data_IF_268486212632
#
_entry.id   IF_268486212632
#
_cell.length_a   1.000
_cell.length_b   1.000
_cell.length_c   1.000
_cell.angle_alpha   90.00
_cell.angle_beta   90.00
_cell.angle_gamma   90.00
#
_symmetry.space_group_name_H-M   'P 1'
#
loop_
_entity.id
_entity.type
_entity.pdbx_description
1 polymer ?
#
# COMPACT_ATOMS: atom_id res chain seq x y z
N UNK A 1 -7.27 22.86 3.80
CA UNK A 1 -6.82 21.99 3.69
C UNK A 1 -6.93 20.23 4.00
N UNK A 2 -7.17 19.57 3.12
CA UNK A 2 -7.28 18.04 4.10
C UNK A 2 -6.27 17.79 5.38
N UNK A 3 -7.04 16.92 6.03
CA UNK A 3 -6.28 16.09 7.36
C UNK A 3 -4.96 15.28 7.23
N UNK A 4 -5.42 14.74 5.65
CA UNK A 4 -4.68 13.45 5.11
C UNK A 4 -4.08 14.19 3.77
N UNK A 5 -2.68 13.57 3.81
CA UNK A 5 -1.79 13.69 2.48
C UNK A 5 -2.20 12.64 1.95
N UNK A 6 -1.85 12.55 0.69
CA UNK A 6 -1.44 11.93 -0.24
C UNK A 6 -0.31 11.75 -0.52
N UNK A 7 0.59 10.25 -0.22
CA UNK A 7 2.27 9.93 0.00
C UNK A 7 2.51 8.84 -0.66
N UNK A 8 3.77 8.41 -0.61
CA UNK A 8 4.29 7.07 -0.92
C UNK A 8 5.47 7.41 1.07
N UNK A 9 4.93 5.99 0.94
CA UNK A 9 5.94 5.90 2.99
C UNK A 9 6.13 4.57 2.46
N UNK A 10 6.64 4.26 3.46
CA UNK A 10 8.04 2.56 3.87
C UNK A 10 8.12 2.55 5.19
N UNK A 11 7.86 1.26 6.02
CA UNK A 11 8.63 1.21 7.46
C UNK A 11 9.74 1.48 7.83
N UNK A 12 9.96 2.28 8.88
CA UNK A 12 11.49 3.40 9.03
C UNK A 12 11.99 1.89 8.93
N UNK A 13 13.26 2.10 8.47
CA UNK A 13 14.81 1.15 8.52
C UNK A 13 15.71 2.33 9.27
N UNK A 14 16.16 2.30 10.66
CA UNK A 14 17.16 3.66 10.77
C UNK A 14 18.28 2.54 10.09
N UNK A 15 18.68 1.76 10.05
CA UNK A 15 20.07 1.61 8.81
C UNK A 15 19.71 2.29 7.56
N UNK A 16 18.66 2.86 6.81
CA UNK A 16 18.77 3.60 5.70
C UNK A 16 18.10 5.62 6.31
N UNK A 17 17.52 5.53 7.35
CA UNK A 17 16.67 6.61 7.56
C UNK A 17 17.19 6.93 9.44
N UNK A 18 18.53 6.02 9.61
CA UNK A 18 19.04 6.72 10.87
C UNK A 18 19.76 7.56 10.74
N UNK A 19 20.44 8.57 12.14
CA UNK A 19 22.00 8.78 12.15
C UNK A 19 23.46 7.96 11.85
N UNK A 20 23.82 8.46 11.11
CA UNK A 20 25.35 7.22 10.15
C UNK A 20 25.73 6.75 11.68
N UNK A 21 25.62 7.33 13.03
CA UNK A 21 26.55 6.57 13.79
C UNK A 21 25.75 5.81 14.64
N UNK A 22 24.12 5.11 14.09
CA UNK A 22 23.39 4.76 14.59
C UNK A 22 22.95 3.71 13.70
N UNK A 23 24.12 3.67 13.10
CA UNK A 23 23.01 2.82 11.38
C UNK A 23 23.37 1.04 12.11
N UNK A 24 22.06 0.81 11.51
CA UNK A 24 21.90 -0.85 11.79
C UNK A 24 21.23 -0.83 13.78
N UNK A 25 21.53 0.21 14.36
CA UNK A 25 20.92 -0.01 15.85
C UNK A 25 19.22 0.62 15.65
N UNK A 26 18.42 -0.25 16.17
CA UNK A 26 17.08 -0.10 16.26
C UNK A 26 17.20 1.71 17.81
N UNK A 27 15.80 1.65 16.90
CA UNK A 27 15.92 2.95 17.59
C UNK A 27 13.69 3.20 17.35
N UNK A 28 13.51 4.21 18.45
CA UNK A 28 11.61 4.49 18.61
C UNK A 28 11.10 4.73 17.25
N UNK A 29 11.76 4.54 16.26
CA UNK A 29 11.02 4.66 14.95
C UNK A 29 11.21 3.69 14.35
N UNK A 30 11.42 2.71 14.43
CA UNK A 30 11.41 1.25 13.75
C UNK A 30 9.95 0.08 13.40
N UNK A 31 9.07 0.96 14.59
CA UNK A 31 7.74 0.35 14.93
C UNK A 31 6.62 1.52 13.72
N UNK A 32 7.41 2.38 12.92
CA UNK A 32 6.40 3.17 12.22
C UNK A 32 6.93 3.51 10.72
N UNK A 33 6.01 4.06 9.98
CA UNK A 33 6.44 4.58 8.67
C UNK A 33 7.28 5.79 8.23
N UNK A 34 7.93 5.97 7.48
CA UNK A 34 8.82 7.00 7.06
C UNK A 34 7.57 7.37 5.82
N UNK A 35 7.71 8.87 5.62
CA UNK A 35 7.15 9.65 4.45
C UNK A 35 7.86 9.83 3.76
N UNK A 36 8.24 9.34 2.89
CA UNK A 36 9.39 9.56 1.63
C UNK A 36 9.22 10.47 0.54
N UNK A 37 7.61 10.44 0.07
CA UNK A 37 7.23 11.86 -0.94
C UNK A 37 5.93 12.24 -0.09
N UNK A 38 5.61 13.20 -0.52
CA UNK A 38 3.99 13.37 -0.41
C UNK A 38 3.81 14.40 -1.85
N UNK A 39 2.58 13.87 -1.68
CA UNK A 39 2.31 14.33 -3.58
C UNK A 39 1.01 15.23 -3.28
N UNK A 40 1.08 16.44 -4.42
CA UNK A 40 -0.06 16.94 -4.10
C UNK A 40 -0.72 16.60 -5.24
N UNK A 41 -2.45 17.25 -5.23
CA UNK A 41 -3.21 16.84 -5.77
C UNK A 41 -3.58 17.53 -7.43
N UNK A 42 -2.63 18.66 -7.51
CA UNK A 42 -2.11 19.09 -8.82
C UNK A 42 -1.80 18.41 -9.70
N UNK A 43 -0.22 17.76 -9.01
CA UNK A 43 0.61 16.86 -9.69
C UNK A 43 0.30 15.85 -10.09
N UNK A 44 -0.50 14.95 -8.66
CA UNK A 44 -1.68 13.86 -8.63
C UNK A 44 -2.77 13.75 -10.06
N UNK A 45 -3.06 14.59 -11.04
CA UNK A 45 -3.90 15.18 -11.83
C UNK A 45 -3.26 15.01 -13.02
N UNK A 46 -2.02 15.87 -12.98
CA UNK A 46 -1.71 16.48 -14.25
C UNK A 46 -0.11 16.33 -14.55
N UNK A 47 0.30 15.52 -13.28
CA UNK A 47 1.86 14.96 -14.00
C UNK A 47 1.77 12.94 -13.57
N UNK A 48 1.01 12.24 -14.17
CA UNK A 48 1.52 10.98 -13.85
C UNK A 48 2.04 10.05 -14.05
N UNK A 49 2.97 11.04 -15.16
CA UNK A 49 4.51 10.50 -15.56
C UNK A 49 5.56 10.47 -14.45
N UNK A 50 5.56 11.53 -13.35
CA UNK A 50 6.75 12.42 -12.33
C UNK A 50 6.46 11.37 -11.27
N UNK A 51 4.97 10.78 -10.82
CA UNK A 51 4.91 9.97 -9.97
C UNK A 51 5.57 8.43 -10.36
N UNK A 52 5.11 8.11 -11.95
CA UNK A 52 5.45 6.49 -12.66
C UNK A 52 7.08 6.78 -12.48
N UNK A 53 8.07 8.11 -12.87
CA UNK A 53 8.86 8.25 -12.38
C UNK A 53 9.73 7.75 -11.10
N UNK A 54 9.25 8.47 -9.99
CA UNK A 54 9.30 8.20 -8.18
C UNK A 54 9.19 6.83 -8.01
N UNK A 55 8.18 6.22 -8.25
CA UNK A 55 8.46 4.94 -7.66
C UNK A 55 9.37 3.83 -8.74
N UNK A 56 9.55 4.35 -9.67
CA UNK A 56 10.41 3.36 -10.29
C UNK A 56 11.86 3.54 -9.88
N UNK A 57 12.42 5.05 -9.86
CA UNK A 57 13.40 5.14 -8.72
C UNK A 57 13.63 4.26 -7.14
N UNK A 58 12.61 5.09 -6.96
CA UNK A 58 12.71 4.35 -5.53
C UNK A 58 12.48 2.47 -4.91
N UNK A 59 11.97 2.31 -6.34
CA UNK A 59 12.20 0.49 -6.62
C UNK A 59 13.62 -0.12 -7.30
N UNK A 60 14.53 0.73 -7.61
CA UNK A 60 15.84 0.31 -8.08
C UNK A 60 16.31 0.94 -7.05
N UNK A 61 16.28 1.83 -6.09
CA UNK A 61 17.26 2.08 -5.11
C UNK A 61 16.89 0.72 -3.92
N UNK A 62 15.82 0.30 -3.61
CA UNK A 62 15.24 -0.72 -2.57
C UNK A 62 16.19 -2.11 -2.95
N UNK A 63 15.98 -2.15 -4.85
CA UNK A 63 16.90 -2.90 -5.08
C UNK A 63 18.24 -3.75 -4.88
N UNK A 64 18.70 -2.57 -5.64
CA UNK A 64 20.21 -2.41 -5.01
C UNK A 64 20.58 -2.73 -3.70
N UNK A 65 19.42 -1.94 -2.61
CA UNK A 65 20.04 -1.70 -1.22
C UNK A 65 19.65 -3.35 -0.75
N UNK A 66 18.91 -4.55 -1.34
CA UNK A 66 18.58 -5.67 -0.50
C UNK A 66 19.97 -6.64 -1.02
N UNK A 67 20.12 -6.47 -2.46
CA UNK A 67 21.46 -7.13 -2.97
C UNK A 67 23.09 -6.67 -2.54
N UNK A 68 22.98 -5.29 -1.73
CA UNK A 68 24.27 -4.83 -1.43
C UNK A 68 24.82 -4.90 0.33
N UNK A 69 23.61 -4.71 0.90
CA UNK A 69 23.34 -4.49 2.58
C UNK A 69 23.00 -5.51 3.16
N UNK A 70 22.61 -6.56 2.61
CA UNK A 70 22.19 -7.62 3.35
C UNK A 70 21.72 -7.56 5.00
N UNK A 71 21.32 -6.45 5.06
CA UNK A 71 20.93 -6.44 6.72
C UNK A 71 19.29 -6.66 6.94
N UNK A 72 19.11 -7.03 8.43
CA UNK A 72 17.64 -7.58 8.38
C UNK A 72 17.11 -6.13 9.08
N UNK A 73 16.09 -6.04 8.60
CA UNK A 73 14.76 -4.86 9.41
C UNK A 73 14.45 -5.80 11.16
N UNK A 74 14.98 -4.11 12.23
CA UNK A 74 14.68 -4.91 13.42
C UNK A 74 13.26 -5.84 13.72
N UNK A 75 12.55 -5.03 13.24
CA UNK A 75 10.79 -5.25 13.49
C UNK A 75 10.24 -6.30 12.65
N UNK A 76 10.48 -6.14 11.39
CA UNK A 76 10.15 -6.36 9.99
C UNK A 76 10.56 -7.44 9.69
N UNK A 77 10.31 -8.70 9.67
CA UNK A 77 11.27 -10.20 9.67
C UNK A 77 11.01 -10.11 8.10
N UNK A 78 10.39 -10.29 7.61
CA UNK A 78 10.09 -10.51 5.79
C UNK A 78 10.56 -8.94 5.26
N UNK A 79 10.58 -8.06 5.88
CA UNK A 79 10.97 -6.27 5.73
C UNK A 79 11.30 -6.71 3.76
N UNK A 80 12.10 -7.41 3.05
CA UNK A 80 12.46 -7.29 1.92
C UNK A 80 11.73 -8.23 0.91
N UNK A 81 11.20 -9.07 1.27
CA UNK A 81 10.00 -9.55 0.47
C UNK A 81 9.23 -8.85 0.62
N UNK A 82 8.96 -8.05 1.64
CA UNK A 82 7.27 -6.83 1.48
C UNK A 82 7.74 -5.91 0.14
N UNK A 83 8.81 -5.35 0.57
CA UNK A 83 9.27 -4.47 -0.81
C UNK A 83 9.33 -5.54 -2.26
N UNK A 84 9.68 -6.37 -2.27
CA UNK A 84 9.69 -7.13 -3.62
C UNK A 84 7.95 -6.94 -4.42
N UNK A 85 7.57 -7.74 -3.15
CA UNK A 85 6.08 -7.43 -3.27
C UNK A 85 5.31 -6.03 -3.72
N UNK A 86 5.71 -5.00 -3.41
CA UNK A 86 5.43 -3.72 -3.65
C UNK A 86 4.63 -3.18 -2.77
N UNK A 87 4.57 -3.63 -1.50
CA UNK A 87 3.83 -3.27 -0.61
C UNK A 87 4.01 -1.79 0.49
N UNK A 88 5.22 -0.89 -0.33
CA UNK A 88 5.40 -0.03 0.21
C UNK A 88 5.32 1.00 -0.85
N UNK A 89 6.26 0.85 -2.03
CA UNK A 89 6.47 1.94 -3.15
C UNK A 89 5.12 2.01 -3.93
N UNK A 90 3.91 2.48 -2.97
CA UNK A 90 2.44 2.51 -3.62
C UNK A 90 1.91 3.91 -3.00
N UNK A 91 1.16 4.50 -3.81
CA UNK A 91 0.22 5.63 -3.48
C UNK A 91 -0.26 5.14 -2.21
N UNK A 92 -0.61 6.35 -1.22
CA UNK A 92 -0.78 5.79 -0.54
C UNK A 92 -1.61 7.27 0.38
N UNK A 93 -2.57 6.94 1.25
CA UNK A 93 -3.82 8.58 1.87
C UNK A 93 -2.44 7.71 3.49
N UNK A 94 -2.02 9.07 4.26
CA UNK A 94 -1.45 8.72 4.91
C UNK A 94 -1.90 10.25 6.09
N UNK A 95 -2.00 10.24 7.36
CA UNK A 95 -1.60 11.43 8.59
C UNK A 95 0.03 11.51 8.58
N UNK A 96 0.04 12.51 7.94
CA UNK A 96 1.94 13.50 8.17
C UNK A 96 1.99 13.69 9.87
N UNK A 97 3.32 13.53 10.49
CA UNK A 97 3.72 14.13 11.43
C UNK A 97 5.37 14.81 11.37
N UNK A 98 5.76 15.66 11.43
CA UNK A 98 6.98 15.76 11.26
C UNK A 98 7.72 15.39 12.68
N UNK A 99 8.81 14.71 12.80
CA UNK A 99 9.43 14.76 14.22
C UNK A 99 10.26 15.69 14.90
N UNK A 100 10.98 16.33 15.79
CA UNK A 100 11.76 16.85 16.41
C UNK A 100 13.45 17.22 15.69
N UNK A 101 13.40 15.79 15.56
CA UNK A 101 14.57 15.83 14.07
C UNK A 101 14.25 16.07 12.66
N UNK A 102 12.85 16.31 12.61
CA UNK A 102 12.90 16.81 10.87
C UNK A 102 12.33 15.23 10.15
N UNK A 103 12.39 14.37 10.70
CA UNK A 103 12.09 13.77 9.56
C UNK A 103 10.52 13.64 9.66
N UNK A 104 9.69 13.12 8.57
CA UNK A 104 8.77 12.86 8.31
C UNK A 104 7.89 11.52 8.74
N UNK A 105 7.28 11.16 9.36
CA UNK A 105 6.62 10.11 9.69
C UNK A 105 5.00 9.98 9.85
N UNK A 106 4.54 9.09 9.26
CA UNK A 106 2.89 9.01 8.68
C UNK A 106 2.23 7.56 9.63
N UNK A 107 1.24 8.07 9.49
CA UNK A 107 -0.04 6.80 10.12
C UNK A 107 -0.74 6.37 8.84
N UNK A 108 -0.40 5.34 8.42
CA UNK A 108 -1.50 4.77 6.83
C UNK A 108 -2.64 5.12 7.79
N UNK A 109 -3.75 5.86 6.59
CA UNK A 109 -5.20 5.91 6.63
C UNK A 109 -6.01 4.83 5.65
N UNK A 110 -5.01 3.89 4.61
CA UNK A 110 -5.66 3.32 3.75
C UNK A 110 -6.07 1.88 4.35
N UNK A 111 -6.05 1.75 5.40
CA UNK A 111 -6.32 -0.19 5.87
C UNK A 111 -7.99 0.44 5.86
N UNK A 112 -8.86 0.90 6.55
CA UNK A 112 -10.22 0.67 6.61
C UNK A 112 -10.45 1.13 5.44
N UNK A 113 -10.40 1.45 3.85
CA UNK A 113 -10.60 1.46 2.75
C UNK A 113 -10.25 -0.14 2.06
N UNK A 114 -9.16 -0.84 2.68
CA UNK A 114 -8.40 -1.88 2.09
C UNK A 114 -9.64 -2.89 2.77
N UNK A 115 -10.01 -2.40 3.60
CA UNK A 115 -11.31 -3.60 4.37
C UNK A 115 -12.52 -3.53 3.36
N UNK A 116 -12.78 -2.17 3.13
CA UNK A 116 -13.96 -1.67 2.35
C UNK A 116 -13.81 -2.46 0.83
N UNK A 117 -12.62 -2.22 0.20
CA UNK A 117 -12.58 -2.81 -1.04
C UNK A 117 -12.50 -4.04 -1.33
N UNK A 118 -11.94 -4.73 -0.35
CA UNK A 118 -12.05 -6.66 -0.25
C UNK A 118 -13.54 -6.67 -0.03
N UNK A 119 -14.26 -6.61 0.59
CA UNK A 119 -15.71 -6.36 0.87
C UNK A 119 -16.53 -6.58 -0.44
N UNK A 120 -15.79 -5.16 -0.94
CA UNK A 120 -16.88 -4.87 -2.04
C UNK A 120 -16.32 -5.91 -3.09
N UNK A 121 -15.01 -6.36 -3.56
CA UNK A 121 -15.05 -7.33 -4.30
C UNK A 121 -15.30 -8.61 -4.28
N UNK A 122 -15.48 -9.08 -3.17
CA UNK A 122 -16.07 -9.96 -2.59
C UNK A 122 -17.25 -10.03 -3.04
N UNK A 123 -18.36 -9.32 -2.25
CA UNK A 123 -19.24 -9.21 -3.16
C UNK A 123 -19.96 -8.81 -4.42
N UNK A 124 -18.95 -8.55 -4.85
CA UNK A 124 -18.88 -8.53 -6.84
C UNK A 124 -18.62 -9.59 -7.52
N UNK A 125 -17.75 -10.12 -6.65
CA UNK A 125 -17.29 -11.73 -7.11
C UNK A 125 -18.78 -12.74 -6.65
N UNK A 126 -19.68 -12.39 -5.92
CA UNK A 126 -20.61 -13.48 -5.39
C UNK A 126 -21.67 -13.20 -6.61
N UNK A 127 -21.76 -11.89 -6.44
CA UNK A 127 -22.76 -11.50 -7.90
C UNK A 127 -22.82 -11.72 -8.84
N UNK A 128 -21.64 -11.83 -9.63
CA UNK A 128 -21.09 -12.35 -10.69
C UNK A 128 -21.16 -13.67 -11.38
N UNK A 129 -20.86 -14.73 -9.86
CA UNK A 129 -21.49 -16.05 -9.69
C UNK A 129 -22.67 -16.27 -9.52
N UNK A 130 -23.51 -15.45 -9.22
CA UNK A 130 -24.90 -15.76 -9.54
C UNK A 130 -25.56 -15.34 -10.84
N UNK A 131 -25.38 -14.27 -11.28
CA UNK A 131 -25.59 -14.27 -12.51
C UNK A 131 -24.96 -14.96 -13.57
N UNK A 132 -23.99 -15.76 -13.41
CA UNK A 132 -23.25 -16.76 -14.19
C UNK A 132 -24.57 -18.01 -13.85
N UNK A 133 -24.43 -18.32 -12.85
CA UNK A 133 -25.39 -19.79 -12.68
C UNK A 133 -27.08 -19.42 -13.26
N UNK A 134 -27.31 -18.15 -12.97
CA UNK A 134 -28.71 -17.54 -13.04
C UNK A 134 -29.40 -17.49 -15.40
N UNK A 135 -27.91 -17.65 -15.67
CA UNK A 135 -27.80 -17.63 -16.70
C UNK A 135 -28.05 -18.96 -17.87
N UNK A 136 -28.01 -19.65 -17.10
CA UNK A 136 -27.81 -21.32 -17.88
C UNK A 136 -29.17 -21.53 -18.01
N UNK A 137 -29.67 -22.20 -19.41
CA UNK A 137 -31.12 -23.06 -19.69
C UNK A 137 -32.06 -23.29 -18.66
N UNK A 138 -31.25 -24.22 -17.78
CA UNK A 138 -31.46 -25.25 -17.17
C UNK A 138 -32.77 -24.44 -15.74
N UNK A 139 -31.32 -23.60 -15.66
CA UNK A 139 -32.03 -22.59 -13.91
C UNK A 139 -33.00 -21.88 -14.55
N UNK A 140 -32.98 -21.07 -15.62
CA UNK A 140 -34.09 -20.30 -16.43
C UNK A 140 -35.05 -20.91 -16.34
N UNK A 141 -35.21 -22.05 -17.51
CA UNK A 141 -36.24 -23.37 -17.05
C UNK A 141 -37.17 -23.38 -15.75
N UNK A 142 -36.36 -23.76 -14.06
CA UNK A 142 -36.77 -23.52 -13.21
C UNK A 142 -37.24 -22.95 -12.96
N UNK A 143 -36.84 -21.14 -13.48
CA UNK A 143 -37.21 -20.23 -12.74
C UNK A 143 -38.67 -19.79 -13.27
N UNK A 144 -38.80 -20.34 -14.44
CA UNK A 144 -40.15 -20.22 -15.25
C UNK A 144 -40.85 -21.00 -14.82
N UNK A 145 -41.04 -22.37 -14.09
CA UNK A 145 -42.16 -23.24 -13.52
C UNK A 145 -41.90 -22.93 -12.34
N UNK A 146 -41.16 -22.77 -11.29
CA UNK A 146 -41.39 -22.33 -10.16
C UNK A 146 -41.51 -21.01 -9.54
N UNK A 147 -41.26 -19.87 -10.48
CA UNK A 147 -41.42 -18.54 -10.11
C UNK A 147 -39.59 -18.46 -9.01
N UNK A 148 -38.85 -18.47 -8.92
CA UNK A 148 -37.37 -18.60 -8.07
C UNK A 148 -36.50 -19.14 -8.38
N UNK A 149 -35.65 -18.58 -8.46
CA UNK A 149 -34.15 -19.32 -8.43
C UNK A 149 -34.00 -20.44 -8.00
N UNK A 150 -33.04 -21.23 -8.07
CA UNK A 150 -32.29 -22.49 -7.33
C UNK A 150 -31.24 -22.06 -6.64
#
# INVERSE_FOLDING_TARGET
MSKYSLCIFEPYFSAFHGPWEQRNLPNKYNGTFICQHTIELFEFYNEPEDLQELIYHMENWIRDAEQNYRINHPIIENFWQLHRKKYFCQLNIAKTYETETGELICIPKTFWLRIFQRKWRNYIAKKKKLIQKRKNPKELLYRQIHGKWK
#
